data_IF_159639777763
#
_entry.id   IF_159639777763
#
_cell.length_a   1.000
_cell.length_b   1.000
_cell.length_c   1.000
_cell.angle_alpha   90.00
_cell.angle_beta   90.00
_cell.angle_gamma   90.00
#
_symmetry.space_group_name_H-M   'P 1'
#
loop_
_entity.id
_entity.type
_entity.pdbx_description
1 polymer ?
#
# COMPACT_ATOMS: atom_id res chain seq x y z
N UNK A 1 -64.30 -37.76 12.68
CA UNK A 1 -63.88 -39.15 13.62
C UNK A 1 -62.75 -39.65 12.78
N UNK A 2 -61.39 -39.72 13.84
CA UNK A 2 -60.18 -41.37 13.50
C UNK A 2 -59.48 -40.36 14.86
N UNK A 3 -59.19 -41.03 16.06
CA UNK A 3 -58.15 -41.01 16.93
C UNK A 3 -57.22 -41.78 16.53
N UNK A 4 -55.87 -41.27 17.30
CA UNK A 4 -54.93 -41.76 17.07
C UNK A 4 -53.95 -41.76 18.22
N UNK A 5 -53.74 -42.40 18.62
CA UNK A 5 -52.96 -42.65 20.07
C UNK A 5 -51.23 -42.36 19.83
N UNK A 6 -51.18 -41.83 20.69
CA UNK A 6 -49.36 -41.82 20.85
C UNK A 6 -48.87 -42.91 22.11
N UNK A 7 -47.93 -43.61 21.53
CA UNK A 7 -47.45 -43.99 22.04
C UNK A 7 -45.95 -43.44 22.75
N UNK A 8 -46.16 -43.39 24.10
CA UNK A 8 -44.83 -42.76 24.58
C UNK A 8 -43.91 -43.99 25.34
N UNK A 9 -42.69 -43.74 24.36
CA UNK A 9 -41.27 -44.59 24.37
C UNK A 9 -40.13 -43.57 25.29
N UNK A 10 -40.64 -44.66 26.77
CA UNK A 10 -39.90 -43.88 27.55
C UNK A 10 -38.18 -44.56 27.78
N UNK A 11 -36.96 -43.70 27.13
CA UNK A 11 -35.68 -44.46 26.74
C UNK A 11 -35.02 -43.89 28.46
N UNK A 12 -34.64 -44.81 29.41
CA UNK A 12 -33.61 -44.54 30.53
C UNK A 12 -32.40 -44.19 29.94
N UNK A 13 -31.39 -43.18 30.04
CA UNK A 13 -30.26 -43.00 29.35
C UNK A 13 -29.44 -42.98 31.09
N UNK A 14 -28.57 -44.01 31.27
CA UNK A 14 -27.96 -43.65 32.27
C UNK A 14 -26.63 -43.19 32.28
N UNK A 15 -26.49 -42.04 32.84
CA UNK A 15 -25.25 -41.25 32.77
C UNK A 15 -23.88 -42.14 33.89
N UNK A 16 -22.77 -42.02 32.61
CA UNK A 16 -21.71 -42.47 33.15
C UNK A 16 -21.19 -41.39 33.57
N UNK A 17 -20.36 -41.15 34.92
CA UNK A 17 -19.46 -40.49 34.82
C UNK A 17 -18.21 -40.31 33.65
N UNK A 18 -18.33 -39.01 33.44
CA UNK A 18 -16.83 -38.90 32.88
C UNK A 18 -15.71 -38.12 33.63
N UNK A 19 -14.54 -38.80 33.69
CA UNK A 19 -13.37 -38.03 34.93
C UNK A 19 -12.69 -36.79 34.31
N UNK A 20 -13.01 -35.69 35.06
CA UNK A 20 -12.17 -34.08 34.39
C UNK A 20 -11.71 -34.04 33.51
N UNK A 21 -12.21 -33.62 32.50
CA UNK A 21 -11.40 -32.69 31.53
C UNK A 21 -10.86 -31.67 32.18
N UNK A 22 -9.85 -31.07 32.23
CA UNK A 22 -9.05 -29.89 32.70
C UNK A 22 -9.42 -28.68 31.25
N UNK A 23 -10.57 -27.80 31.82
CA UNK A 23 -10.52 -26.57 30.62
C UNK A 23 -9.49 -25.70 30.64
N UNK A 24 -8.31 -26.18 30.20
CA UNK A 24 -6.87 -25.38 29.63
C UNK A 24 -7.76 -24.32 28.93
N UNK A 25 -7.48 -23.43 29.69
CA UNK A 25 -7.69 -21.34 29.59
C UNK A 25 -7.02 -21.36 28.31
N UNK A 26 -7.45 -21.88 26.77
CA UNK A 26 -7.10 -21.23 25.89
C UNK A 26 -6.94 -19.73 25.75
N UNK A 27 -5.97 -18.86 26.50
CA UNK A 27 -5.93 -17.75 25.99
C UNK A 27 -5.93 -17.37 24.38
N UNK A 28 -6.32 -16.72 24.02
CA UNK A 28 -6.78 -16.50 22.97
C UNK A 28 -5.68 -15.24 22.14
N UNK A 29 -4.64 -15.97 21.99
CA UNK A 29 -2.85 -15.74 21.57
C UNK A 29 -3.49 -14.17 20.43
N UNK A 30 -3.59 -13.36 20.66
CA UNK A 30 -3.30 -12.20 19.51
C UNK A 30 -2.46 -12.18 18.93
N UNK A 31 -2.69 -12.37 17.67
CA UNK A 31 -0.97 -12.27 16.39
C UNK A 31 -0.82 -11.38 16.92
N UNK A 32 0.66 -11.03 17.12
CA UNK A 32 1.41 -10.24 16.75
C UNK A 32 1.43 -9.25 15.50
N UNK A 33 1.87 -8.19 15.98
CA UNK A 33 1.40 -7.04 14.96
C UNK A 33 2.93 -7.20 13.72
N UNK A 34 2.17 -7.13 12.15
CA UNK A 34 3.24 -7.78 11.22
C UNK A 34 4.32 -6.11 11.55
N UNK A 35 5.50 -6.33 10.67
CA UNK A 35 6.37 -4.92 10.68
C UNK A 35 5.63 -4.21 9.70
N UNK A 36 4.74 -3.99 9.13
CA UNK A 36 4.65 -3.42 8.36
C UNK A 36 3.37 -2.33 9.73
N UNK A 37 2.28 -3.42 9.85
CA UNK A 37 1.29 -2.52 10.67
C UNK A 37 1.92 -1.53 11.94
N UNK A 38 2.89 -2.27 12.69
CA UNK A 38 3.70 -1.08 13.69
C UNK A 38 4.31 -0.18 13.06
N UNK A 39 4.77 -0.23 11.45
CA UNK A 39 5.53 0.91 11.01
C UNK A 39 4.21 2.29 10.48
N UNK A 40 3.28 1.76 10.14
CA UNK A 40 2.31 2.38 9.72
C UNK A 40 1.26 2.95 11.20
N UNK A 41 1.54 2.28 12.27
CA UNK A 41 1.18 3.17 13.92
C UNK A 41 2.10 4.06 14.10
N UNK A 42 3.34 3.53 13.80
CA UNK A 42 4.55 4.62 14.30
C UNK A 42 3.81 6.06 13.60
N UNK A 43 4.02 5.89 12.02
CA UNK A 43 3.23 7.08 11.20
C UNK A 43 2.21 7.96 11.84
N UNK A 44 1.33 7.16 12.01
CA UNK A 44 -0.29 7.38 12.23
C UNK A 44 0.00 8.53 14.14
N UNK A 45 1.24 7.78 14.80
CA UNK A 45 1.30 8.60 15.92
C UNK A 45 2.86 9.59 16.40
N UNK A 46 2.50 9.89 14.83
CA UNK A 46 3.59 11.54 14.19
C UNK A 46 4.91 10.81 14.33
N UNK A 47 5.56 9.54 14.77
CA UNK A 47 7.05 9.09 14.48
C UNK A 47 7.28 9.34 13.14
N UNK A 48 8.38 10.67 13.64
CA UNK A 48 8.56 11.34 11.95
C UNK A 48 10.16 10.45 11.62
N UNK A 49 10.53 9.54 12.24
CA UNK A 49 11.95 8.59 12.00
C UNK A 49 11.43 7.31 11.70
N UNK A 50 10.13 7.36 11.01
CA UNK A 50 10.11 5.49 10.48
C UNK A 50 10.89 5.79 9.32
N UNK A 51 11.47 4.71 8.85
CA UNK A 51 11.95 3.90 7.14
C UNK A 51 11.07 3.61 6.40
N UNK A 52 11.03 5.00 5.31
CA UNK A 52 9.86 5.00 4.08
C UNK A 52 10.09 3.65 3.59
N UNK A 53 11.53 3.59 3.00
CA UNK A 53 12.21 2.37 2.33
C UNK A 53 11.98 0.60 3.11
N UNK A 54 12.09 0.62 4.59
CA UNK A 54 11.44 -0.93 5.07
C UNK A 54 9.70 -0.75 5.28
N UNK A 55 9.07 0.58 5.57
CA UNK A 55 8.02 0.31 5.53
C UNK A 55 7.54 -0.31 3.96
N UNK A 56 7.80 0.59 2.78
CA UNK A 56 7.12 -0.10 1.48
C UNK A 56 7.84 -1.41 1.59
N UNK A 57 8.49 -2.24 1.55
CA UNK A 57 9.52 -3.25 1.46
C UNK A 57 8.70 -4.23 2.38
N UNK A 58 8.31 -3.71 3.53
CA UNK A 58 6.98 -4.06 4.66
C UNK A 58 5.67 -4.42 3.88
N UNK A 59 5.48 -3.51 3.30
CA UNK A 59 3.81 -3.83 2.73
C UNK A 59 4.18 -4.81 1.47
N UNK A 60 5.13 -4.99 1.23
CA UNK A 60 5.12 -5.88 -0.44
C UNK A 60 4.80 -7.45 0.31
N UNK A 61 5.19 -7.53 1.81
CA UNK A 61 5.01 -9.03 2.75
C UNK A 61 3.74 -9.49 2.56
N UNK A 62 2.21 -8.28 2.76
CA UNK A 62 0.97 -8.67 3.23
C UNK A 62 0.59 -9.51 1.99
N UNK A 63 -0.54 -10.13 2.39
CA UNK A 63 -1.81 -10.21 1.82
C UNK A 63 -2.41 -9.11 0.60
N UNK A 64 -2.52 -8.02 1.54
CA UNK A 64 -2.87 -6.72 0.51
C UNK A 64 -2.41 -6.92 -0.45
N UNK A 65 -0.74 -6.46 -1.00
CA UNK A 65 -0.20 -6.50 -1.83
C UNK A 65 -0.20 -7.05 -2.65
N UNK A 66 -0.22 -8.79 -2.56
CA UNK A 66 -0.19 -9.89 -3.35
C UNK A 66 -2.40 -9.49 -4.13
N UNK A 67 -2.92 -9.05 -3.46
CA UNK A 67 -4.53 -8.87 -3.66
C UNK A 67 -4.21 -7.55 -4.47
N UNK A 68 -3.40 -6.91 -4.68
CA UNK A 68 -3.56 -5.50 -5.74
C UNK A 68 -3.89 -5.76 -6.96
N UNK A 69 -4.75 -5.27 -7.26
CA UNK A 69 -5.08 -4.80 -8.91
C UNK A 69 -4.25 -3.42 -9.24
N UNK A 70 -3.41 -3.26 -10.09
CA UNK A 70 -2.99 -2.13 -10.36
C UNK A 70 -3.73 -1.28 -10.24
N UNK A 71 -4.20 -0.34 -9.21
CA UNK A 71 -4.97 0.50 -9.38
C UNK A 71 -4.48 1.59 -9.82
N UNK A 72 -5.87 1.98 -11.15
CA UNK A 72 -5.56 3.34 -11.78
C UNK A 72 -6.18 4.45 -10.72
N UNK A 73 -5.10 5.09 -9.88
CA UNK A 73 -5.92 6.07 -8.81
C UNK A 73 -6.79 7.93 -9.89
N UNK A 74 -7.14 7.48 -10.63
CA UNK A 74 -7.92 8.17 -11.47
C UNK A 74 -9.24 8.88 -10.54
N UNK A 75 -9.91 8.10 -9.88
CA UNK A 75 -10.94 8.81 -8.69
C UNK A 75 -10.65 9.91 -8.01
N UNK A 76 -9.26 9.39 -7.16
CA UNK A 76 -8.67 10.34 -6.51
C UNK A 76 -8.29 11.81 -7.15
N UNK A 77 -7.53 12.19 -7.94
CA UNK A 77 -7.22 12.91 -8.56
C UNK A 77 -8.58 13.86 -9.73
N UNK A 78 -9.41 12.95 -9.95
CA UNK A 78 -11.11 13.63 -10.56
C UNK A 78 -11.53 14.71 -9.10
N UNK A 79 -12.05 13.67 -8.24
CA UNK A 79 -12.37 14.60 -7.26
C UNK A 79 -11.62 15.93 -7.24
N UNK A 80 -10.18 15.51 -6.96
CA UNK A 80 -9.21 17.05 -6.15
C UNK A 80 -9.48 17.85 -7.62
N UNK A 81 -9.48 17.82 -8.65
CA UNK A 81 -9.70 18.65 -9.90
C UNK A 81 -10.95 19.29 -9.91
N UNK A 82 -12.10 18.33 -9.65
CA UNK A 82 -13.21 19.05 -9.23
C UNK A 82 -13.51 19.92 -8.36
N UNK A 83 -12.36 19.96 -7.43
CA UNK A 83 -12.78 20.87 -6.32
C UNK A 83 -13.61 20.20 -5.04
N UNK A 84 -13.67 19.00 -5.18
CA UNK A 84 -14.73 17.94 -4.34
C UNK A 84 -13.75 17.41 -3.38
N UNK A 85 -13.20 18.56 -2.20
CA UNK A 85 -11.84 18.17 -1.74
C UNK A 85 -12.89 16.84 0.01
N UNK A 86 -13.87 17.18 0.04
CA UNK A 86 -14.46 15.87 0.88
C UNK A 86 -14.42 14.73 0.59
N UNK A 87 -14.84 14.71 -1.06
CA UNK A 87 -15.00 13.76 -1.77
C UNK A 87 -13.30 13.18 -2.11
N UNK A 88 -13.02 13.88 -2.17
CA UNK A 88 -11.35 13.43 -2.62
C UNK A 88 -10.64 12.96 -1.23
N UNK A 89 -10.71 13.10 -0.08
CA UNK A 89 -10.50 12.85 1.43
C UNK A 89 -11.49 11.69 1.54
N UNK A 90 -12.52 11.40 1.11
CA UNK A 90 -12.90 9.83 1.26
C UNK A 90 -12.38 9.12 0.26
N UNK A 91 -12.52 9.11 -1.07
CA UNK A 91 -11.40 8.39 -1.89
C UNK A 91 -10.03 7.79 -1.14
N UNK A 92 -9.65 9.18 -0.69
CA UNK A 92 -8.02 8.87 -0.41
C UNK A 92 -7.82 7.65 0.97
N UNK A 93 -8.74 7.94 1.97
CA UNK A 93 -8.82 7.33 3.22
C UNK A 93 -9.43 5.20 2.87
N UNK A 94 -10.52 5.70 1.49
CA UNK A 94 -10.25 4.29 1.18
C UNK A 94 -9.27 3.47 0.84
N UNK A 95 -8.08 4.20 -0.11
CA UNK A 95 -6.58 4.01 -0.39
C UNK A 95 -5.88 3.55 0.59
N UNK A 96 -5.83 4.63 1.47
CA UNK A 96 -4.51 4.52 2.08
C UNK A 96 -5.41 3.52 3.63
N UNK A 97 -6.49 2.30 3.46
CA UNK A 97 -7.21 1.27 4.29
C UNK A 97 -6.00 0.52 3.72
N UNK A 98 -6.18 -0.03 2.71
CA UNK A 98 -5.77 -1.11 1.70
C UNK A 98 -4.33 -0.56 1.44
N UNK A 99 -3.76 0.21 0.94
CA UNK A 99 -2.17 0.39 1.01
C UNK A 99 -2.10 1.85 1.53
N UNK A 100 -1.19 1.56 2.51
CA UNK A 100 -1.04 2.97 3.71
C UNK A 100 0.12 3.63 3.11
N UNK A 101 0.60 3.01 2.05
CA UNK A 101 2.17 3.36 0.81
C UNK A 101 1.95 4.18 -0.69
N UNK A 102 0.25 4.07 -0.65
CA UNK A 102 0.21 4.72 -1.65
C UNK A 102 0.65 6.37 -1.93
N UNK A 103 1.55 7.00 -2.44
CA UNK A 103 1.87 8.05 -2.63
C UNK A 103 0.89 9.11 -3.33
N UNK A 104 0.23 8.61 -4.04
CA UNK A 104 -0.92 9.40 -4.76
C UNK A 104 -2.23 9.71 -3.73
N UNK A 105 -2.58 8.77 -2.48
CA UNK A 105 -3.42 8.76 -1.98
C UNK A 105 -2.99 10.20 -1.31
N UNK A 106 -1.75 10.29 -0.30
CA UNK A 106 -1.47 11.09 0.42
C UNK A 106 -0.82 12.37 -0.05
N UNK A 107 -0.98 12.32 -1.44
CA UNK A 107 -0.35 13.68 -1.92
C UNK A 107 -1.96 14.48 -2.62
N UNK A 108 -2.52 13.71 -2.57
CA UNK A 108 -4.51 14.18 -2.85
C UNK A 108 -4.86 14.90 -1.82
N UNK A 109 -4.61 13.34 -0.11
CA UNK A 109 -5.28 14.33 0.78
C UNK A 109 -4.51 15.76 1.52
N UNK A 110 -3.10 15.50 1.10
CA UNK A 110 -2.47 16.85 1.64
C UNK A 110 -3.11 17.94 0.99
N UNK A 111 -3.33 17.76 -0.14
CA UNK A 111 -3.55 19.22 -1.24
C UNK A 111 -5.15 19.30 -0.97
N UNK A 112 -6.02 18.52 -0.80
CA UNK A 112 -7.62 18.62 0.02
C UNK A 112 -7.71 19.25 1.40
N UNK A 113 -6.71 18.47 2.06
CA UNK A 113 -6.80 18.94 3.57
C UNK A 113 -6.13 20.65 3.42
N UNK A 114 -5.35 21.44 2.84
CA UNK A 114 -4.83 22.27 2.61
C UNK A 114 -5.64 23.61 2.00
N UNK A 115 -6.47 22.54 1.00
CA UNK A 115 -7.98 23.87 0.51
C UNK A 115 -8.71 23.52 1.58
N UNK A 116 -9.32 22.92 2.49
CA UNK A 116 -10.00 23.01 3.66
C UNK A 116 -9.53 23.50 5.03
N UNK A 117 -8.15 24.20 4.55
CA UNK A 117 -7.67 24.72 5.92
C UNK A 117 -7.12 23.79 7.17
N UNK A 118 -7.13 22.79 6.63
CA UNK A 118 -6.43 21.47 7.50
C UNK A 118 -4.87 21.34 7.94
N UNK A 119 -4.44 22.12 8.47
CA UNK A 119 -2.86 22.74 8.18
C UNK A 119 -2.40 21.24 8.58
N UNK A 120 -2.41 20.73 9.66
CA UNK A 120 -1.90 20.07 10.42
C UNK A 120 -2.01 18.36 9.81
N UNK A 121 -3.18 18.21 9.20
CA UNK A 121 -3.16 17.01 8.33
C UNK A 121 -2.61 17.59 7.06
N UNK A 122 -2.64 18.31 6.39
CA UNK A 122 -1.79 18.83 5.35
C UNK A 122 -0.54 18.80 5.15
N UNK A 123 0.28 18.94 6.03
CA UNK A 123 1.90 18.80 6.67
C UNK A 123 1.91 17.37 6.91
N UNK A 124 1.11 16.73 7.72
CA UNK A 124 1.50 14.86 7.81
C UNK A 124 1.26 14.36 6.54
N UNK A 125 0.13 14.63 5.64
CA UNK A 125 -0.17 13.72 4.66
C UNK A 125 1.62 14.18 3.24
N UNK A 126 1.86 15.55 3.76
CA UNK A 126 2.86 16.27 2.71
C UNK A 126 4.18 14.86 2.79
N UNK A 127 4.04 15.42 4.25
CA UNK A 127 5.37 14.54 5.25
C UNK A 127 5.52 12.82 4.43
N UNK A 128 4.69 12.09 4.61
CA UNK A 128 4.06 10.83 4.45
C UNK A 128 4.80 10.65 2.53
N UNK A 129 4.02 11.75 1.75
CA UNK A 129 3.92 11.60 0.21
C UNK A 129 5.74 11.83 0.02
N UNK A 130 6.01 12.59 0.73
CA UNK A 130 7.64 13.07 0.25
C UNK A 130 8.56 12.25 0.91
N UNK A 131 7.97 11.46 2.19
CA UNK A 131 9.17 10.23 2.76
C UNK A 131 9.01 8.83 1.70
N UNK A 132 7.77 8.59 0.49
CA UNK A 132 7.90 7.26 0.34
C UNK A 132 7.77 8.00 -1.27
N UNK A 133 8.37 8.93 -1.58
CA UNK A 133 8.99 9.11 -2.72
C UNK A 133 10.36 9.15 -2.59
N UNK A 134 10.90 9.83 -2.01
CA UNK A 134 12.17 10.27 -1.68
C UNK A 134 12.36 7.96 -1.39
N UNK A 135 11.83 7.35 -0.71
CA UNK A 135 12.63 6.06 -1.14
C UNK A 135 12.36 5.43 -2.02
N UNK A 136 11.49 5.53 -3.23
CA UNK A 136 11.76 5.37 -4.19
C UNK A 136 12.45 5.53 -5.25
N UNK A 137 13.63 6.82 -4.88
CA UNK A 137 14.87 7.01 -5.46
C UNK A 137 16.03 7.17 -4.79
N UNK A 138 16.01 6.62 -3.50
CA UNK A 138 17.19 6.44 -2.47
C UNK A 138 18.07 5.25 -2.86
N UNK A 139 17.75 4.49 -3.82
CA UNK A 139 18.41 3.22 -4.18
C UNK A 139 19.04 3.30 -5.27
N UNK A 140 18.71 4.10 -6.38
CA UNK A 140 19.50 4.55 -7.97
C UNK A 140 19.35 6.21 -8.13
N UNK A 141 20.13 6.01 -9.45
CA UNK A 141 19.43 7.76 -9.75
C UNK A 141 18.42 7.71 -11.54
N UNK A 142 17.88 6.37 -11.68
CA UNK A 142 16.95 6.06 -12.38
C UNK A 142 17.53 6.42 -14.33
N UNK A 143 19.00 6.42 -14.38
CA UNK A 143 19.23 7.23 -15.43
C UNK A 143 19.96 5.80 -16.54
N UNK A 144 20.08 4.17 -15.74
CA UNK A 144 20.24 3.26 -16.89
C UNK A 144 19.66 1.83 -15.99
N UNK A 145 19.48 0.98 -16.58
CA UNK A 145 18.85 -0.50 -16.12
C UNK A 145 19.57 -0.53 -15.21
N UNK A 146 21.04 -0.53 -14.70
CA UNK A 146 21.86 -0.97 -13.16
C UNK A 146 21.42 -0.18 -11.96
N UNK A 147 21.11 1.06 -12.30
CA UNK A 147 20.60 2.71 -11.37
C UNK A 147 19.42 2.65 -11.54
N UNK A 148 18.26 1.57 -11.96
CA UNK A 148 17.07 1.68 -11.87
C UNK A 148 16.31 2.48 -10.86
N UNK A 149 15.38 2.98 -10.70
CA UNK A 149 14.47 3.24 -9.45
C UNK A 149 13.76 2.40 -9.29
N UNK A 150 13.94 1.93 -7.61
CA UNK A 150 12.72 0.92 -7.02
C UNK A 150 11.48 1.08 -6.88
N UNK A 151 10.95 0.17 -7.59
CA UNK A 151 9.29 0.79 -7.63
C UNK A 151 8.53 -0.53 -6.63
N UNK A 152 7.83 -0.65 -5.92
CA UNK A 152 6.91 -1.98 -5.73
C UNK A 152 5.42 -1.83 -6.33
N UNK A 153 4.77 -0.70 -7.08
CA UNK A 153 3.36 -0.43 -8.02
C UNK A 153 4.30 0.39 -9.44
N UNK A 154 3.10 0.15 -10.25
CA UNK A 154 3.18 1.26 -11.27
C UNK A 154 2.66 3.03 -11.30
N UNK A 155 1.65 2.88 -9.98
CA UNK A 155 1.13 4.41 -9.27
C UNK A 155 2.42 5.25 -8.91
N UNK A 156 3.48 4.06 -8.23
CA UNK A 156 4.30 5.15 -8.17
C UNK A 156 5.58 5.73 -8.66
N UNK A 157 5.83 5.22 -10.02
CA UNK A 157 6.06 5.98 -11.52
C UNK A 157 5.30 7.41 -11.21
N UNK A 158 3.84 7.13 -11.51
CA UNK A 158 3.08 8.44 -12.05
C UNK A 158 3.15 9.29 -10.59
N UNK A 159 3.34 8.54 -9.33
CA UNK A 159 3.34 9.54 -8.40
C UNK A 159 4.68 10.64 -8.11
N UNK A 160 5.90 9.77 -8.60
CA UNK A 160 7.15 10.54 -9.28
C UNK A 160 7.40 11.72 -10.23
N UNK A 161 6.32 11.16 -11.25
CA UNK A 161 6.06 12.05 -12.36
C UNK A 161 5.45 13.67 -11.91
N UNK A 162 4.37 13.27 -11.00
CA UNK A 162 3.35 14.33 -10.78
C UNK A 162 4.10 15.49 -9.64
N UNK A 163 4.68 14.49 -8.66
CA UNK A 163 5.57 15.39 -8.08
C UNK A 163 6.62 16.46 -8.66
N UNK A 164 7.52 15.93 -9.88
CA UNK A 164 8.44 16.67 -10.28
C UNK A 164 7.80 17.45 -11.78
N UNK A 165 6.50 17.14 -11.96
CA UNK A 165 5.84 18.12 -13.19
C UNK A 165 6.51 17.58 -14.43
N UNK A 166 6.70 16.31 -14.49
CA UNK A 166 7.03 15.52 -15.82
C UNK A 166 5.59 15.00 -16.19
N UNK A 167 5.63 14.78 -17.37
CA UNK A 167 4.68 14.46 -18.43
C UNK A 167 5.17 13.35 -19.37
N UNK A 168 4.75 12.32 -19.33
CA UNK A 168 4.97 10.79 -19.90
C UNK A 168 4.59 10.73 -21.57
N UNK A 169 5.58 10.44 -21.78
CA UNK A 169 5.70 10.58 -23.91
C UNK A 169 5.69 8.84 -23.92
N UNK A 170 6.32 8.25 -23.42
CA UNK A 170 6.68 6.79 -23.79
C UNK A 170 6.95 6.01 -22.58
N UNK A 171 6.05 4.89 -22.26
CA UNK A 171 6.82 4.07 -21.88
C UNK A 171 7.17 2.63 -22.57
N UNK A 172 8.08 1.66 -22.60
CA UNK A 172 8.59 0.22 -22.84
C UNK A 172 9.54 -0.29 -21.95
N UNK A 173 8.73 -1.73 -21.91
CA UNK A 173 9.61 -2.55 -20.92
C UNK A 173 10.73 -3.10 -21.48
N UNK A 174 11.98 -2.99 -21.04
CA UNK A 174 13.16 -3.47 -21.61
C UNK A 174 13.83 -4.78 -20.73
N UNK A 175 14.10 -5.97 -21.41
CA UNK A 175 14.65 -6.65 -20.99
C UNK A 175 16.41 -6.16 -19.93
N UNK A 176 16.35 -6.79 -18.68
CA UNK A 176 17.31 -6.18 -18.14
C UNK A 176 18.98 -6.85 -18.47
N UNK A 177 20.08 -6.77 -18.48
CA UNK A 177 21.27 -7.54 -19.23
C UNK A 177 21.65 -8.88 -18.30
N UNK A 178 20.76 -8.87 -17.33
CA UNK A 178 21.17 -10.20 -16.09
C UNK A 178 20.02 -11.09 -16.73
N UNK A 179 19.84 -12.60 -17.17
CA UNK A 179 19.15 -13.69 -17.44
C UNK A 179 18.56 -13.50 -16.09
N UNK A 180 17.07 -13.60 -16.61
CA UNK A 180 15.94 -13.79 -15.11
C UNK A 180 16.07 -12.78 -14.15
N UNK A 181 16.48 -11.54 -14.41
CA UNK A 181 16.06 -10.74 -13.46
C UNK A 181 14.52 -9.90 -14.19
N UNK A 182 14.31 -8.96 -13.47
CA UNK A 182 12.42 -8.50 -13.80
C UNK A 182 12.85 -7.31 -14.84
N UNK A 183 11.57 -7.42 -15.82
CA UNK A 183 11.62 -6.39 -16.71
C UNK A 183 11.83 -4.86 -16.14
N UNK A 184 12.49 -4.32 -16.50
CA UNK A 184 12.46 -2.67 -16.36
C UNK A 184 11.45 -1.69 -17.16
N UNK A 185 10.42 -0.62 -16.36
CA UNK A 185 10.10 -0.08 -17.36
C UNK A 185 11.05 1.08 -17.46
N UNK A 186 11.43 1.47 -18.73
CA UNK A 186 12.08 2.74 -19.56
C UNK A 186 10.38 3.65 -19.84
N UNK A 187 10.86 4.74 -18.73
CA UNK A 187 9.41 5.86 -19.34
C UNK A 187 10.33 7.34 -19.95
N UNK A 188 10.20 7.81 -21.23
CA UNK A 188 10.50 8.86 -21.90
C UNK A 188 9.63 9.87 -21.15
N UNK A 189 10.35 11.19 -20.08
CA UNK A 189 9.49 11.53 -19.84
C UNK A 189 9.65 13.18 -20.47
N UNK A 190 9.08 14.49 -20.13
CA UNK A 190 9.68 15.72 -20.66
C UNK A 190 9.24 16.62 -19.10
N UNK A 191 10.40 17.42 -18.54
CA UNK A 191 9.72 18.23 -17.87
C UNK A 191 9.26 19.06 -18.07
N UNK A 192 8.44 19.75 -17.96
CA UNK A 192 6.98 20.68 -18.09
C UNK A 192 7.54 22.26 -17.73
N UNK A 193 9.02 22.64 -17.44
CA UNK A 193 9.50 23.39 -17.17
C UNK A 193 10.52 23.71 -18.11
N UNK A 194 11.54 23.15 -17.72
CA UNK A 194 12.57 22.98 -18.92
C UNK A 194 12.48 22.66 -19.98
N UNK A 195 11.02 21.96 -20.53
CA UNK A 195 11.09 20.96 -22.11
C UNK A 195 11.67 20.54 -22.73
N UNK A 196 12.82 19.78 -21.69
CA UNK A 196 13.57 18.69 -21.76
C UNK A 196 13.30 17.20 -21.56
N UNK A 197 13.41 16.20 -22.65
CA UNK A 197 13.28 15.14 -22.76
C UNK A 197 14.76 14.38 -21.81
N UNK A 198 14.16 13.47 -21.04
CA UNK A 198 14.65 12.33 -20.33
C UNK A 198 14.24 11.56 -20.01
N UNK A 199 15.10 10.32 -20.09
CA UNK A 199 15.06 8.67 -20.16
C UNK A 199 14.83 8.78 -18.35
N UNK A 200 13.99 7.84 -18.28
CA UNK A 200 14.12 7.46 -16.73
C UNK A 200 13.54 5.82 -16.34
N UNK A 201 14.43 5.28 -15.86
CA UNK A 201 14.45 3.38 -15.66
C UNK A 201 13.37 3.21 -14.13
N UNK A 202 12.91 2.18 -14.28
CA UNK A 202 12.17 1.91 -13.12
C UNK A 202 12.17 0.16 -13.22
N UNK A 203 12.53 -0.54 -12.05
CA UNK A 203 12.55 -1.63 -11.84
C UNK A 203 11.51 -2.02 -10.65
N UNK A 204 10.66 -3.72 -10.64
CA UNK A 204 10.32 -3.77 -9.55
C UNK A 204 10.98 -4.43 -8.58
N UNK A 205 10.72 -3.89 -7.44
CA UNK A 205 11.71 -4.12 -5.84
C UNK A 205 10.89 -5.62 -5.46
N UNK A 206 12.40 -6.48 -5.66
CA UNK A 206 12.48 -8.11 -5.21
C UNK A 206 12.29 -7.74 -3.93
N UNK A 207 11.67 -8.40 -2.90
CA UNK A 207 11.66 -8.35 -1.82
C UNK A 207 12.51 -9.32 -1.54
N UNK A 208 12.86 -10.73 -2.08
CA UNK A 208 14.73 -11.23 -1.89
C UNK A 208 15.65 -10.86 -2.21
N UNK A 209 15.82 -9.68 -2.74
CA UNK A 209 17.57 -9.12 -3.03
C UNK A 209 17.36 -8.13 -2.08
N UNK A 210 16.89 -7.10 -1.07
CA UNK A 210 16.90 -6.34 -0.33
C UNK A 210 17.20 -7.00 1.11
N UNK A 211 16.90 -8.22 1.43
CA UNK A 211 17.75 -9.01 2.73
C UNK A 211 19.28 -9.23 2.18
N UNK A 212 20.18 -9.03 1.47
CA UNK A 212 20.99 -9.17 1.15
C UNK A 212 22.55 -7.77 1.11
N UNK A 213 21.68 -7.15 2.44
CA UNK A 213 22.87 -6.11 2.60
C UNK A 213 23.44 -6.09 4.38
#
# INVERSE_FOLDING_TARGET
MRTLVALMLSAMFTTVPHPGGSTGNAQSVTPEPTTYARLVDRLKAADRTVDFTELRMAFTETPAYRGMMMGFYQPLWRALNARDFEGALKVADRVLQQNYVEPNAHMVAAAAHRELGHTEQAEFHSFVADGLLRSITSQGDGKTIETAYHEIDISEEYALFRSRSLTVKAQTMVAPPVAGAPMVDRMVVVDGRANEERVIFFSVADPTTTKRK
#
